data_IF_486730578999
#
_entry.id   IF_486730578999
#
_cell.length_a   1.000
_cell.length_b   1.000
_cell.length_c   1.000
_cell.angle_alpha   90.00
_cell.angle_beta   90.00
_cell.angle_gamma   90.00
#
_symmetry.space_group_name_H-M   'P 1'
#
loop_
_entity.id
_entity.type
_entity.pdbx_description
1 polymer ?
#
# COMPACT_ATOMS: atom_id res chain seq x y z
N UNK A 1 16.17 12.33 8.86
CA UNK A 1 14.99 12.13 8.33
C UNK A 1 14.48 11.83 9.68
N UNK A 2 13.75 13.01 10.17
CA UNK A 2 13.13 12.52 12.30
C UNK A 2 11.48 11.47 11.75
N UNK A 3 11.53 10.09 11.92
CA UNK A 3 10.57 9.26 12.00
C UNK A 3 9.45 9.44 12.92
N UNK A 4 8.56 9.43 12.58
CA UNK A 4 7.36 10.07 13.66
C UNK A 4 7.10 8.39 14.15
N UNK A 5 7.79 8.26 14.96
CA UNK A 5 7.39 6.89 15.53
C UNK A 5 5.97 6.16 15.80
N UNK A 6 5.34 7.66 16.54
CA UNK A 6 3.96 7.56 16.94
C UNK A 6 2.74 6.83 15.90
N UNK A 7 3.18 7.13 14.47
CA UNK A 7 2.60 6.03 13.47
C UNK A 7 3.06 4.88 13.50
N UNK A 8 4.09 4.04 14.10
CA UNK A 8 4.66 2.99 13.91
C UNK A 8 3.85 1.87 15.29
N UNK A 9 3.07 2.91 16.01
CA UNK A 9 2.49 1.96 17.00
C UNK A 9 1.16 1.76 17.28
N UNK A 10 0.23 2.62 15.98
CA UNK A 10 -1.01 2.46 15.53
C UNK A 10 -0.96 1.11 14.67
N UNK A 11 -2.05 0.91 15.05
CA UNK A 11 -2.78 -0.67 14.41
C UNK A 11 -3.21 -0.48 13.11
N UNK A 12 -3.81 0.74 12.89
CA UNK A 12 -3.84 0.74 11.27
C UNK A 12 -2.83 2.09 10.81
N UNK A 13 -2.33 1.96 9.73
CA UNK A 13 -1.67 3.14 9.32
C UNK A 13 -2.17 3.41 7.73
N UNK A 14 -2.14 4.80 7.37
CA UNK A 14 -2.56 5.57 6.25
C UNK A 14 -1.65 5.75 5.81
N UNK A 15 -1.44 5.81 4.61
CA UNK A 15 -0.25 6.68 3.58
C UNK A 15 -1.21 7.31 2.53
N UNK A 16 -0.56 8.41 2.33
CA UNK A 16 -0.78 8.54 0.50
C UNK A 16 0.35 8.63 -0.56
N UNK A 17 0.45 8.13 -1.56
CA UNK A 17 0.79 8.56 -2.22
C UNK A 17 0.49 9.56 -3.34
N UNK A 18 1.20 10.35 -3.90
CA UNK A 18 1.42 11.05 -4.99
C UNK A 18 1.52 10.51 -6.27
N UNK A 19 0.84 10.08 -7.39
CA UNK A 19 0.96 9.03 -8.09
C UNK A 19 1.80 10.47 -9.60
N UNK A 20 1.36 11.55 -9.40
CA UNK A 20 2.13 12.75 -10.28
C UNK A 20 3.65 12.52 -10.23
N UNK A 21 4.23 12.55 -8.74
CA UNK A 21 5.68 12.61 -8.45
C UNK A 21 6.32 11.21 -8.64
N UNK A 22 5.69 9.77 -8.00
CA UNK A 22 5.83 8.60 -7.67
C UNK A 22 5.24 7.67 -9.04
N UNK A 23 5.75 7.60 -10.07
CA UNK A 23 5.35 7.35 -11.46
C UNK A 23 5.75 5.50 -11.06
N UNK A 24 7.05 5.85 -11.09
CA UNK A 24 7.07 4.35 -11.35
C UNK A 24 6.80 3.03 -9.77
N UNK A 25 6.44 3.82 -8.80
CA UNK A 25 5.69 3.16 -7.71
C UNK A 25 3.76 2.92 -8.35
N UNK A 26 3.28 3.67 -8.72
CA UNK A 26 2.13 3.66 -8.98
C UNK A 26 2.07 2.61 -10.10
N UNK A 27 2.74 2.84 -11.12
CA UNK A 27 2.74 2.02 -12.21
C UNK A 27 2.82 0.15 -11.30
N UNK A 28 3.62 0.01 -10.50
CA UNK A 28 4.19 -0.76 -9.83
C UNK A 28 2.94 -1.87 -8.92
N UNK A 29 2.31 -0.58 -8.58
CA UNK A 29 1.29 -1.09 -7.77
C UNK A 29 -0.35 -1.05 -8.72
N UNK A 30 0.02 -0.82 -9.63
CA UNK A 30 -1.27 -1.49 -10.53
C UNK A 30 -2.35 -0.14 -10.56
N UNK A 31 -1.89 1.20 -10.31
CA UNK A 31 -2.98 2.11 -10.09
C UNK A 31 -3.50 1.97 -11.33
N UNK A 32 -4.20 2.48 -11.99
CA UNK A 32 -4.90 2.84 -13.63
C UNK A 32 -6.19 4.04 -13.27
N UNK A 33 -6.82 3.76 -12.26
CA UNK A 33 -7.76 4.70 -11.97
C UNK A 33 -7.46 5.61 -10.85
N UNK A 34 -8.32 7.00 -10.56
CA UNK A 34 -7.68 7.70 -9.44
C UNK A 34 -9.43 8.08 -8.92
N UNK A 35 -9.05 7.71 -7.29
CA UNK A 35 -8.60 7.64 -6.45
C UNK A 35 -8.46 5.86 -6.32
N UNK A 36 -7.24 5.35 -6.09
CA UNK A 36 -7.39 3.71 -5.52
C UNK A 36 -7.10 3.94 -4.03
N UNK A 37 -7.42 3.15 -3.36
CA UNK A 37 -7.13 2.40 -2.16
C UNK A 37 -6.26 1.23 -2.16
N UNK A 38 -5.24 0.84 -1.87
CA UNK A 38 -4.74 -0.29 -1.52
C UNK A 38 -4.87 -0.87 0.21
N UNK A 39 -5.56 -1.82 -0.01
CA UNK A 39 -5.32 -2.00 2.23
C UNK A 39 -3.63 -3.16 2.26
N UNK A 40 -3.44 -3.13 2.99
CA UNK A 40 -2.09 -4.06 3.03
C UNK A 40 -2.27 -4.94 4.38
N UNK A 41 -1.64 -6.25 4.89
CA UNK A 41 -1.63 -6.64 5.57
C UNK A 41 -0.69 -7.68 6.00
N UNK A 42 0.36 -8.05 6.78
CA UNK A 42 1.54 -8.10 6.61
C UNK A 42 2.39 -8.25 5.28
N UNK A 43 2.17 -6.72 5.00
CA UNK A 43 3.27 -6.84 3.68
C UNK A 43 2.33 -7.47 2.65
N UNK A 44 1.31 -8.00 2.43
CA UNK A 44 0.67 -8.59 1.52
C UNK A 44 -0.65 -7.56 0.87
N UNK A 45 -1.17 -7.59 -0.01
CA UNK A 45 -2.23 -6.59 -0.50
C UNK A 45 -3.51 -7.43 -0.40
N UNK A 46 -4.27 -7.19 0.67
CA UNK A 46 -5.10 -7.54 1.22
C UNK A 46 -6.75 -7.32 0.70
N UNK A 47 -7.22 -5.69 -0.43
CA UNK A 47 -7.87 -5.84 -0.99
C UNK A 47 -7.70 -4.29 -1.53
N UNK A 48 -8.57 -4.25 -2.83
CA UNK A 48 -8.19 -2.77 -3.23
C UNK A 48 -9.61 -2.06 -3.13
N UNK A 49 -9.71 -0.95 -2.96
CA UNK A 49 -11.39 -0.15 -3.93
C UNK A 49 -10.32 1.17 -4.59
N UNK A 50 -11.65 1.23 -6.21
CA UNK A 50 -11.56 1.73 -6.79
C UNK A 50 -12.63 2.98 -6.49
N UNK A 51 -12.83 4.00 -6.38
CA UNK A 51 -13.07 5.39 -6.54
C UNK A 51 -13.39 5.63 -8.11
N UNK A 52 -13.79 7.35 -8.03
CA UNK A 52 -14.54 7.72 -9.20
C UNK A 52 -15.78 7.88 -9.30
N UNK A 53 -16.79 8.16 -8.52
CA UNK A 53 -18.35 8.30 -8.46
C UNK A 53 -18.87 9.37 -7.28
N UNK A 54 -19.93 9.51 -7.20
CA UNK A 54 -20.78 9.92 -6.04
C UNK A 54 -21.27 9.49 -4.80
N UNK A 55 -20.78 7.78 -5.02
CA UNK A 55 -21.32 7.20 -4.19
C UNK A 55 -20.13 6.30 -3.33
N UNK A 56 -18.93 7.26 -3.41
CA UNK A 56 -17.46 6.30 -3.42
C UNK A 56 -17.42 6.74 -2.06
N UNK A 57 -18.19 7.76 -0.96
CA UNK A 57 -17.50 7.66 0.31
C UNK A 57 -18.21 6.58 0.98
N UNK A 58 -19.17 5.92 0.69
CA UNK A 58 -20.26 5.10 1.82
C UNK A 58 -19.38 3.80 1.33
N UNK A 59 -19.52 3.57 0.11
CA UNK A 59 -18.42 2.07 -0.74
C UNK A 59 -17.27 2.29 -0.09
N UNK A 60 -16.11 3.36 0.46
CA UNK A 60 -15.29 3.55 0.87
C UNK A 60 -15.38 2.64 2.50
N UNK A 61 -16.39 3.63 2.93
CA UNK A 61 -16.91 3.11 4.50
C UNK A 61 -16.84 1.95 4.64
N UNK A 62 -17.61 0.99 3.85
CA UNK A 62 -18.16 -0.23 3.81
C UNK A 62 -16.93 -1.14 3.68
N UNK A 63 -15.77 -0.42 2.81
CA UNK A 63 -14.58 -0.96 1.83
C UNK A 63 -13.97 -1.27 3.65
N UNK A 64 -13.53 -0.46 4.10
CA UNK A 64 -12.51 0.07 5.36
C UNK A 64 -13.94 -0.72 6.62
N UNK A 65 -14.16 -1.13 6.67
CA UNK A 65 -15.53 -1.24 8.02
C UNK A 65 -14.87 -2.86 7.71
N UNK A 66 -15.59 -3.81 6.63
CA UNK A 66 -15.10 -4.70 5.90
C UNK A 66 -13.65 -5.22 6.06
N UNK A 67 -12.55 -4.49 6.02
CA UNK A 67 -11.44 -5.07 5.95
C UNK A 67 -10.73 -4.83 7.45
N UNK A 68 -10.85 -3.81 8.29
CA UNK A 68 -10.72 -3.40 9.55
C UNK A 68 -11.49 -3.43 10.50
N UNK A 69 -12.85 -3.77 10.43
CA UNK A 69 -13.92 -4.27 11.36
C UNK A 69 -12.99 -5.74 12.06
N UNK A 70 -13.47 -5.54 13.45
CA UNK A 70 -13.05 -6.36 14.30
C UNK A 70 -13.34 -8.02 13.51
N UNK A 71 -14.35 -8.23 12.76
CA UNK A 71 -14.55 -9.68 12.25
C UNK A 71 -13.30 -9.92 11.35
N UNK A 72 -13.01 -8.59 10.27
CA UNK A 72 -12.10 -8.77 9.65
C UNK A 72 -10.43 -9.00 9.94
N UNK A 73 -10.22 -8.86 11.33
CA UNK A 73 -8.81 -8.36 12.33
C UNK A 73 -8.99 -10.23 12.68
N UNK A 74 -10.32 -10.70 13.14
CA UNK A 74 -10.10 -12.50 13.99
C UNK A 74 -10.31 -12.94 12.72
N UNK A 75 -10.50 -13.49 11.19
CA UNK A 75 -10.50 -13.93 10.35
C UNK A 75 -9.35 -14.03 9.84
N UNK A 76 -8.31 -13.01 9.76
CA UNK A 76 -7.41 -13.50 9.16
C UNK A 76 -6.37 -13.87 10.00
N UNK A 77 -6.02 -15.00 9.23
CA UNK A 77 -4.89 -15.85 10.31
C UNK A 77 -3.90 -15.61 10.82
N UNK A 78 -3.41 -15.83 12.16
CA UNK A 78 -2.96 -15.24 12.71
C UNK A 78 -1.17 -15.39 12.04
N UNK A 79 -0.90 -14.17 12.28
CA UNK A 79 0.66 -13.86 11.44
C UNK A 79 1.44 -14.97 11.94
N UNK A 80 1.92 -16.03 10.89
CA UNK A 80 3.21 -16.53 10.71
C UNK A 80 4.49 -15.30 10.54
N UNK A 81 5.10 -15.13 11.26
CA UNK A 81 6.49 -14.44 11.20
C UNK A 81 6.94 -14.81 10.02
N UNK A 82 6.50 -14.09 9.10
CA UNK A 82 7.43 -14.25 7.39
C UNK A 82 9.02 -13.29 7.70
N UNK A 83 10.02 -13.79 7.79
CA UNK A 83 11.07 -13.49 7.71
C UNK A 83 11.30 -12.24 6.66
N UNK A 84 11.84 -10.60 6.81
CA UNK A 84 12.03 -9.52 6.01
C UNK A 84 13.08 -9.96 5.06
N UNK A 85 12.03 -10.60 4.13
CA UNK A 85 13.22 -11.38 2.95
C UNK A 85 13.19 -10.31 2.03
N UNK A 86 14.27 -9.66 1.69
CA UNK A 86 15.35 -9.29 0.86
C UNK A 86 14.84 -8.31 0.07
N UNK A 87 15.10 -6.94 -0.31
CA UNK A 87 16.26 -6.66 -1.06
C UNK A 87 16.87 -7.11 -2.45
N UNK A 88 15.97 -6.68 -3.87
CA UNK A 88 16.15 -6.45 -4.87
C UNK A 88 16.30 -5.39 -5.49
N UNK A 89 17.90 -5.93 -5.14
CA UNK A 89 19.26 -4.86 -6.10
C UNK A 89 19.10 -3.73 -6.98
N UNK A 90 19.29 -2.61 -7.27
CA UNK A 90 19.44 -1.91 -8.02
C UNK A 90 20.90 -2.70 -9.14
N UNK A 91 20.68 -2.96 -9.83
CA UNK A 91 21.58 -2.71 -11.15
C UNK A 91 21.26 -2.07 -12.81
N UNK A 92 21.54 -1.44 -12.80
CA UNK A 92 23.06 -0.45 -13.05
C UNK A 92 23.25 -0.05 -13.95
N UNK A 93 23.57 1.34 -13.58
CA UNK A 93 23.32 2.71 -15.15
C UNK A 93 25.00 2.97 -14.51
N UNK A 94 26.10 3.16 -15.63
CA UNK A 94 27.03 3.67 -16.39
C UNK A 94 27.74 2.75 -16.70
N UNK A 95 29.07 2.64 -17.62
CA UNK A 95 29.74 3.97 -17.93
C UNK A 95 30.17 2.67 -20.02
N UNK A 96 30.06 3.42 -20.86
CA UNK A 96 30.45 4.77 -21.41
C UNK A 96 30.15 5.23 -22.86
N UNK A 97 29.71 6.30 -23.65
CA UNK A 97 29.92 6.81 -24.43
C UNK A 97 31.67 6.80 -24.72
N UNK A 98 32.02 6.36 -26.26
CA UNK A 98 33.26 6.85 -26.92
C UNK A 98 34.65 5.82 -26.90
N UNK A 99 35.12 6.13 -27.86
CA UNK A 99 34.89 6.58 -28.91
C UNK A 99 34.57 6.10 -29.91
#
# INVERSE_FOLDING_TARGET
RKLNKELLTKKVRFATVDCATDKVLCNQQRVEQYPTVHHYWHGKRAGTFVGGRQSDVEKLAKFLTKRLGPAAVAAQPKPAEEPLVAEAAQKGLVERLAP
#
